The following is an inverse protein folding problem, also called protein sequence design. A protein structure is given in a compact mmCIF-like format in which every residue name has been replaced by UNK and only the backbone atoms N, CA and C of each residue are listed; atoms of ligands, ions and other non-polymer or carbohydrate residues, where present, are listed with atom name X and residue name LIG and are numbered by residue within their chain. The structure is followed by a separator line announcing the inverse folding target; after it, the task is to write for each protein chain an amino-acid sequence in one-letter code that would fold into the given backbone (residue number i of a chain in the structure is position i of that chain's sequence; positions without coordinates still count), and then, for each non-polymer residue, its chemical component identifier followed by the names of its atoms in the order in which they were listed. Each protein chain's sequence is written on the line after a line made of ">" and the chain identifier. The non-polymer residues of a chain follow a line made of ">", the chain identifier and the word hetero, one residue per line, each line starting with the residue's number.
data_IF_770939270569
#
_entry.id   IF_770939270569
#
_cell.length_a   1.000
_cell.length_b   1.000
_cell.length_c   1.000
_cell.angle_alpha   90.00
_cell.angle_beta   90.00
_cell.angle_gamma   90.00
#
_symmetry.space_group_name_H-M   'P 1'
#
loop_
_entity.id
_entity.type
_entity.pdbx_description
1 polymer ?
#
# COMPACT_ATOMS: atom_id res chain seq x y z
N UNK A 1 3.59 1.64 -2.86
CA UNK A 1 2.12 0.35 -2.65
C UNK A 1 0.86 0.81 -3.05
N UNK A 2 -0.03 0.49 -3.21
CA UNK A 2 -1.13 1.49 -3.47
C UNK A 2 -2.31 0.83 -2.02
N UNK A 3 -3.04 1.63 -1.60
CA UNK A 3 -3.51 1.71 -0.46
C UNK A 3 -5.44 2.11 -0.16
N UNK A 4 -5.85 2.11 0.63
CA UNK A 4 -7.22 2.26 0.04
C UNK A 4 -7.55 3.38 -1.53
N UNK A 5 -6.70 4.93 -1.11
CA UNK A 5 -7.21 6.33 -1.43
C UNK A 5 -6.83 5.88 -2.99
N UNK A 6 -5.41 4.64 -3.84
CA UNK A 6 -5.78 4.16 -5.01
C UNK A 6 -6.62 3.63 -5.32
N UNK A 7 -7.28 2.95 -4.85
CA UNK A 7 -8.07 1.97 -5.53
C UNK A 7 -9.88 2.54 -5.65
N UNK A 8 -10.15 3.84 -4.55
CA UNK A 8 -11.24 4.89 -4.91
C UNK A 8 -10.70 5.40 -5.75
N UNK A 9 -9.87 5.81 -5.96
CA UNK A 9 -9.55 7.08 -6.99
C UNK A 9 -9.08 6.26 -8.22
N UNK A 10 -8.99 5.22 -8.45
CA UNK A 10 -8.95 3.96 -9.29
C UNK A 10 -10.71 3.46 -10.15
N UNK A 11 -11.50 3.66 -9.21
CA UNK A 11 -12.95 3.06 -8.92
C UNK A 11 -13.43 4.76 -9.98
N UNK A 12 -13.01 6.16 -9.25
CA UNK A 12 -13.71 7.23 -9.72
C UNK A 12 -12.76 7.15 -11.39
N UNK A 13 -11.88 7.14 -11.38
CA UNK A 13 -11.27 6.86 -12.69
C UNK A 13 -11.81 6.03 -14.02
N UNK A 14 -12.21 4.94 -13.60
CA UNK A 14 -12.97 4.12 -14.38
C UNK A 14 -14.35 4.54 -14.66
N UNK A 15 -15.23 5.17 -13.69
CA UNK A 15 -16.29 5.81 -14.19
C UNK A 15 -15.96 6.64 -15.13
N UNK A 16 -14.96 7.95 -14.78
CA UNK A 16 -15.11 8.86 -15.61
C UNK A 16 -14.94 8.57 -17.55
N UNK A 17 -14.11 7.32 -17.44
CA UNK A 17 -13.28 7.10 -18.90
C UNK A 17 -14.18 6.16 -19.49
N UNK A 18 -15.50 5.10 -18.67
CA UNK A 18 -16.02 4.49 -19.48
C UNK A 18 -17.49 4.38 -19.13
N UNK A 19 -18.03 4.91 -18.18
CA UNK A 19 -19.58 4.51 -17.62
C UNK A 19 -20.50 5.09 -19.21
N UNK A 20 -21.27 3.94 -19.25
CA UNK A 20 -22.36 3.90 -20.17
C UNK A 20 -21.45 3.82 -21.84
N UNK A 21 -20.28 3.08 -21.63
CA UNK A 21 -19.47 3.11 -23.12
C UNK A 21 -19.96 1.29 -22.84
N UNK A 22 -20.06 0.83 -24.43
CA UNK A 22 -20.00 -0.43 -24.49
C UNK A 22 -18.56 -0.94 -24.97
N UNK A 23 -17.71 -1.65 -24.22
CA UNK A 23 -16.02 -1.64 -24.47
C UNK A 23 -15.82 -3.17 -24.55
N UNK A 24 -14.45 -2.68 -25.68
CA UNK A 24 -13.73 -4.01 -25.94
C UNK A 24 -12.64 -4.26 -24.52
N UNK A 25 -13.20 -6.00 -24.24
CA UNK A 25 -12.41 -6.61 -23.47
C UNK A 25 -11.51 -7.40 -23.83
N UNK A 26 -10.07 -7.25 -23.36
CA UNK A 26 -8.98 -8.22 -23.50
C UNK A 26 -7.84 -8.56 -22.64
N UNK A 27 -7.36 -9.70 -22.88
CA UNK A 27 -6.08 -10.42 -22.51
C UNK A 27 -4.91 -11.12 -22.63
N UNK A 28 -4.23 -9.61 -23.06
CA UNK A 28 -3.01 -10.15 -23.68
C UNK A 28 -2.01 -11.41 -23.06
N UNK A 29 -2.06 -10.91 -22.04
CA UNK A 29 -1.75 -12.04 -21.19
C UNK A 29 -2.42 -13.74 -21.39
N UNK A 30 -3.28 -13.85 -21.33
CA UNK A 30 -3.94 -15.09 -21.44
C UNK A 30 -4.87 -14.98 -20.46
N UNK A 31 -4.60 -14.84 -19.31
CA UNK A 31 -4.69 -15.49 -18.18
C UNK A 31 -6.22 -15.33 -17.64
N UNK A 32 -6.61 -14.17 -17.97
CA UNK A 32 -8.20 -13.77 -17.96
C UNK A 32 -8.90 -14.12 -19.33
N UNK A 33 -8.37 -14.44 -20.49
CA UNK A 33 -9.22 -14.67 -21.59
C UNK A 33 -10.36 -15.14 -21.58
N UNK A 34 -10.78 -16.03 -20.88
CA UNK A 34 -12.21 -16.57 -20.96
C UNK A 34 -13.10 -15.77 -20.41
N UNK A 35 -13.13 -15.25 -19.35
CA UNK A 35 -13.32 -14.40 -18.67
C UNK A 35 -13.82 -12.62 -19.48
N UNK A 36 -12.60 -12.73 -20.31
CA UNK A 36 -12.21 -11.44 -21.46
C UNK A 36 -13.59 -11.50 -22.02
N UNK A 37 -13.59 -12.60 -22.45
CA UNK A 37 -14.66 -13.24 -24.15
C UNK A 37 -16.16 -12.77 -23.52
N UNK A 38 -16.76 -13.07 -22.43
CA UNK A 38 -17.95 -12.64 -21.60
C UNK A 38 -18.46 -11.36 -21.69
N UNK A 39 -17.05 -10.56 -21.49
CA UNK A 39 -17.43 -9.24 -21.05
C UNK A 39 -17.24 -8.19 -22.46
N UNK A 40 -16.25 -9.03 -22.96
CA UNK A 40 -16.67 -8.00 -24.38
C UNK A 40 -17.64 -8.09 -25.21
N UNK A 41 -17.21 -6.17 -25.73
CA UNK A 41 -19.01 -5.60 -25.82
C UNK A 41 -19.93 -5.37 -25.30
N UNK A 42 -19.45 -5.63 -23.83
CA UNK A 42 -20.44 -5.22 -22.41
C UNK A 42 -20.58 -3.72 -22.56
N UNK A 43 -21.40 -3.39 -21.94
CA UNK A 43 -21.47 -2.16 -21.51
C UNK A 43 -20.84 -2.11 -20.03
N UNK A 44 -20.26 -1.13 -19.80
CA UNK A 44 -19.74 -0.67 -18.35
C UNK A 44 -20.41 -0.08 -17.27
N UNK A 45 -21.45 -0.62 -16.89
CA UNK A 45 -22.48 0.24 -15.73
C UNK A 45 -21.63 0.95 -14.68
N UNK A 46 -20.38 0.25 -13.89
CA UNK A 46 -20.02 1.21 -12.64
C UNK A 46 -18.65 0.50 -12.83
N UNK A 47 -17.63 1.38 -11.38
CA UNK A 47 -16.97 0.80 -10.49
C UNK A 47 -16.79 1.52 -8.90
N UNK A 48 -16.87 0.13 -8.44
CA UNK A 48 -16.77 0.21 -7.13
C UNK A 48 -15.41 0.39 -6.23
N UNK A 49 -15.18 0.64 -5.11
CA UNK A 49 -13.64 0.06 -3.90
C UNK A 49 -14.19 -0.01 -2.88
N UNK A 50 -13.70 -0.85 -2.14
CA UNK A 50 -13.55 -1.02 -0.71
C UNK A 50 -12.31 -1.96 -0.24
N UNK A 51 -12.21 -0.47 0.59
CA UNK A 51 -10.45 -1.19 0.87
C UNK A 51 -9.74 -0.95 -0.02
N UNK A 52 -8.85 -2.22 -0.44
CA UNK A 52 -7.69 -2.07 -1.46
C UNK A 52 -8.56 -3.19 -2.43
N UNK A 53 -9.83 -3.45 -2.69
CA UNK A 53 -10.36 -3.83 -3.63
C UNK A 53 -11.31 -3.30 -4.57
N UNK A 54 -10.97 -3.50 -6.15
CA UNK A 54 -11.65 -2.66 -6.79
C UNK A 54 -12.30 -3.77 -7.92
N UNK A 55 -13.84 -3.23 -8.17
CA UNK A 55 -14.97 -3.55 -8.96
C UNK A 55 -15.35 -2.93 -9.91
N UNK A 56 -14.78 -3.60 -10.62
CA UNK A 56 -16.05 -3.19 -12.29
C UNK A 56 -17.04 -3.69 -12.86
N UNK A 57 -17.83 -2.97 -13.20
CA UNK A 57 -19.47 -3.52 -13.26
C UNK A 57 -20.10 -3.27 -14.54
N UNK A 58 -20.04 -4.84 -15.00
CA UNK A 58 -20.56 -5.06 -16.67
C UNK A 58 -22.28 -5.57 -16.77
N UNK A 59 -22.72 -4.77 -17.60
CA UNK A 59 -24.13 -5.15 -17.86
C UNK A 59 -24.59 -6.76 -18.21
N UNK A 60 -25.04 -7.37 -17.33
CA UNK A 60 -25.47 -8.73 -17.45
C UNK A 60 -24.13 -9.76 -17.32
N UNK A 61 -23.30 -9.65 -16.51
CA UNK A 61 -21.79 -10.58 -16.79
C UNK A 61 -21.35 -10.06 -15.82
N UNK A 62 -21.74 -9.73 -14.40
CA UNK A 62 -21.00 -10.09 -13.31
C UNK A 62 -20.05 -8.62 -13.22
N UNK A 63 -18.79 -8.98 -11.94
CA UNK A 63 -17.97 -8.14 -11.70
C UNK A 63 -16.54 -8.03 -11.97
N UNK A 64 -15.67 -7.60 -12.53
CA UNK A 64 -14.14 -7.80 -12.39
C UNK A 64 -13.73 -7.42 -11.24
N UNK A 65 -13.19 -8.12 -9.88
CA UNK A 65 -12.89 -8.31 -8.46
C UNK A 65 -10.96 -8.27 -8.89
N UNK A 66 -10.76 -7.00 -8.68
CA UNK A 66 -9.25 -6.46 -8.37
C UNK A 66 -8.96 -6.41 -7.37
N UNK A 67 -7.83 -6.97 -6.70
CA UNK A 67 -6.72 -6.35 -6.21
C UNK A 67 -5.43 -6.10 -6.21
N UNK A 68 -4.70 -5.43 -6.53
CA UNK A 68 -3.47 -4.48 -7.06
C UNK A 68 -2.20 -5.59 -6.46
N UNK A 69 -2.01 -5.41 -5.07
CA UNK A 69 -1.26 -6.15 -4.61
C UNK A 69 0.04 -5.38 -4.19
N UNK A 70 1.21 -5.93 -4.38
CA UNK A 70 2.08 -4.78 -4.25
C UNK A 70 3.07 -4.64 -6.18
N UNK A 71 2.62 -5.24 -6.50
CA UNK A 71 3.08 -4.67 -8.23
C UNK A 71 2.10 -4.58 -8.79
N UNK A 72 1.13 -4.94 -8.33
CA UNK A 72 -0.33 -4.54 -9.24
C UNK A 72 -0.40 -3.07 -10.06
N UNK A 73 -0.34 -2.37 -11.45
CA UNK A 73 -0.65 -0.97 -12.00
C UNK A 73 -1.65 -1.66 -12.76
N UNK A 74 -1.80 0.03 -12.84
CA UNK A 74 -3.47 0.25 -13.97
C UNK A 74 -2.78 1.45 -14.72
N UNK A 75 -3.44 1.53 -15.82
CA UNK A 75 -2.00 2.68 -16.63
C UNK A 75 -3.46 3.22 -17.41
N UNK A 76 -4.25 4.18 -18.09
CA UNK A 76 -4.97 5.04 -18.92
C UNK A 76 -4.29 5.31 -19.72
N UNK A 77 -4.90 5.31 -21.14
CA UNK A 77 -4.15 6.05 -22.31
C UNK A 77 -5.18 6.73 -23.17
N UNK A 78 -5.06 7.66 -24.08
CA UNK A 78 -6.50 8.11 -24.89
C UNK A 78 -6.04 7.05 -26.03
N UNK A 79 -7.31 6.45 -26.77
CA UNK A 79 -7.71 6.33 -27.69
C UNK A 79 -7.01 6.83 -29.24
N UNK A 80 -6.22 6.30 -30.12
CA UNK A 80 -5.99 4.71 -30.18
C UNK A 80 -4.98 4.36 -29.43
N UNK A 81 -5.17 3.03 -28.35
CA UNK A 81 -4.44 2.84 -27.57
C UNK A 81 -3.26 2.26 -28.05
N UNK A 82 -1.58 1.96 -27.64
CA UNK A 82 -0.69 1.25 -27.81
C UNK A 82 -1.10 0.12 -28.49
N UNK A 83 -0.38 -0.71 -28.90
CA UNK A 83 -0.27 -2.22 -29.06
C UNK A 83 -0.08 -2.72 -27.45
N UNK A 84 -0.80 -3.80 -27.00
CA UNK A 84 -0.61 -4.06 -25.79
C UNK A 84 0.57 -5.14 -25.57
N UNK A 85 1.15 -5.04 -24.48
CA UNK A 85 2.12 -5.87 -23.88
C UNK A 85 1.94 -7.29 -23.26
N UNK A 86 2.40 -8.48 -23.36
CA UNK A 86 2.27 -9.67 -22.81
C UNK A 86 2.24 -9.73 -21.46
N UNK A 87 2.25 -8.74 -20.67
CA UNK A 87 2.21 -8.05 -19.17
C UNK A 87 0.97 -8.05 -18.98
N UNK A 88 0.37 -7.41 -20.01
CA UNK A 88 -1.09 -6.79 -19.51
C UNK A 88 -2.18 -7.67 -19.21
N UNK A 89 -3.00 -7.88 -18.23
CA UNK A 89 -3.51 -9.00 -17.46
C UNK A 89 -4.93 -8.54 -18.20
N UNK A 90 -5.61 -7.53 -18.05
CA UNK A 90 -6.60 -7.14 -18.77
C UNK A 90 -6.63 -5.71 -18.99
N UNK A 91 -6.95 -5.69 -20.40
CA UNK A 91 -7.49 -4.26 -21.14
C UNK A 91 -8.35 -4.19 -21.09
N UNK A 92 -9.07 -2.71 -21.17
CA UNK A 92 -10.61 -2.45 -21.47
C UNK A 92 -9.72 -1.37 -22.52
N UNK A 93 -10.97 -1.16 -23.46
CA UNK A 93 -11.10 -0.56 -25.02
C UNK A 93 -12.43 0.37 -25.08
N UNK A 94 -12.56 1.82 -24.51
CA UNK A 94 -13.76 2.34 -25.10
C UNK A 94 -13.55 2.73 -26.41
N UNK A 95 -14.42 4.12 -26.26
CA UNK A 95 -14.20 5.10 -27.61
C UNK A 95 -13.07 5.90 -27.57
N UNK A 96 -13.05 6.76 -26.23
CA UNK A 96 -11.79 7.62 -26.01
C UNK A 96 -10.68 7.54 -25.37
N UNK A 97 -10.84 6.16 -24.77
CA UNK A 97 -9.89 6.42 -23.66
C UNK A 97 -9.90 4.29 -23.75
N UNK A 98 -8.55 4.06 -23.20
CA UNK A 98 -7.85 2.79 -22.63
C UNK A 98 -7.37 2.44 -21.33
N UNK A 99 -7.82 1.23 -20.79
CA UNK A 99 -6.82 1.25 -19.81
C UNK A 99 -6.28 -0.18 -19.71
N UNK A 100 -5.01 -0.51 -19.29
CA UNK A 100 -4.38 -1.55 -18.74
C UNK A 100 -3.69 -1.92 -17.65
N UNK A 101 -4.39 -2.98 -17.51
CA UNK A 101 -4.30 -3.81 -15.74
C UNK A 101 -2.69 -4.21 -15.76
N UNK A 102 -1.66 -4.32 -15.13
CA UNK A 102 -0.40 -5.38 -15.20
C UNK A 102 -0.58 -5.89 -13.73
N UNK A 103 0.16 -7.23 -13.60
CA UNK A 103 -0.09 -7.82 -12.17
C UNK A 103 -0.17 -7.63 -11.14
N UNK A 104 -1.36 -7.75 -11.20
CA UNK A 104 -2.61 -7.67 -9.86
C UNK A 104 -2.51 -9.15 -9.36
N UNK A 105 -2.18 -9.33 -7.79
CA UNK A 105 -2.90 -10.23 -7.24
C UNK A 105 -3.78 -11.01 -7.32
N UNK A 106 -5.32 -10.21 -7.89
CA UNK A 106 -6.43 -10.58 -8.02
C UNK A 106 -6.97 -9.67 -9.37
N UNK A 107 -7.71 -10.93 -10.52
CA UNK A 107 -7.95 -10.23 -11.23
C UNK A 107 -9.13 -11.43 -11.66
N UNK A 108 -10.16 -11.22 -11.40
CA UNK A 108 -10.84 -12.50 -11.74
C UNK A 108 -12.67 -11.91 -11.64
N UNK A 109 -13.36 -12.98 -12.73
CA UNK A 109 -14.75 -12.31 -12.88
C UNK A 109 -15.44 -13.22 -11.76
N UNK A 110 -16.39 -12.27 -11.25
CA UNK A 110 -17.32 -12.72 -10.05
C UNK A 110 -18.53 -12.39 -9.73
N UNK A 111 -19.39 -13.25 -8.78
CA UNK A 111 -21.09 -12.97 -9.12
C UNK A 111 -21.17 -12.11 -8.30
N UNK A 112 -22.46 -11.65 -7.84
CA UNK A 112 -23.37 -10.69 -6.85
C UNK A 112 -22.83 -11.53 -5.42
N UNK A 113 -23.53 -12.95 -5.26
CA UNK A 113 -22.69 -13.61 -4.35
C UNK A 113 -21.17 -13.37 -3.79
N UNK A 114 -20.70 -13.62 -4.64
CA UNK A 114 -19.12 -13.69 -4.39
C UNK A 114 -18.52 -12.38 -3.89
N UNK A 115 -18.96 -11.40 -4.75
CA UNK A 115 -18.69 -9.67 -4.45
C UNK A 115 -19.34 -9.22 -3.27
N UNK A 116 -20.71 -10.08 -2.45
CA UNK A 116 -20.85 -9.70 -1.43
C UNK A 116 -20.47 -10.24 -0.41
N UNK A 117 -19.92 -11.40 -0.47
CA UNK A 117 -18.70 -12.36 0.45
C UNK A 117 -17.37 -11.70 0.63
N UNK A 118 -16.93 -10.54 -0.33
CA UNK A 118 -15.45 -10.14 -0.18
C UNK A 118 -15.92 -9.01 0.88
N UNK A 119 -17.38 -8.13 0.52
CA UNK A 119 -17.15 -6.77 1.13
C UNK A 119 -17.32 -7.76 2.61
N UNK A 120 -18.22 -8.43 3.37
CA UNK A 120 -18.54 -9.24 4.40
C UNK A 120 -17.69 -9.33 5.23
N UNK A 121 -16.14 -9.51 4.49
CA UNK A 121 -14.83 -9.89 5.57
C UNK A 121 -14.30 -8.49 5.61
N UNK A 122 -14.48 -7.51 4.90
CA UNK A 122 -13.90 -6.26 5.62
C UNK A 122 -14.37 -5.78 6.26
N UNK A 123 -13.89 -4.83 7.08
CA UNK A 123 -14.30 -3.34 8.01
C UNK A 123 -14.71 -2.48 7.19
N UNK A 124 -15.09 -1.67 8.07
CA UNK A 124 -15.79 -0.47 7.15
C UNK A 124 -14.05 0.26 7.19
N UNK A 125 -14.78 1.41 5.73
CA UNK A 125 -13.71 1.76 4.96
C UNK A 125 -13.76 3.23 4.84
N UNK A 126 -13.33 4.03 5.88
CA UNK A 126 -13.14 5.72 5.78
C UNK A 126 -13.49 6.28 4.49
N UNK A 127 -13.51 5.89 3.50
CA UNK A 127 -13.47 6.36 2.22
C UNK A 127 -15.21 6.28 1.58
N UNK A 128 -16.04 5.61 2.13
CA UNK A 128 -17.39 4.78 2.00
C UNK A 128 -18.12 5.45 2.67
N UNK A 129 -19.04 5.89 1.99
CA UNK A 129 -20.43 6.76 2.42
C UNK A 129 -20.83 5.80 3.29
N UNK A 130 -21.37 5.93 4.50
CA UNK A 130 -22.33 5.20 5.34
C UNK A 130 -21.38 4.28 6.34
N UNK A 131 -20.04 3.59 5.96
CA UNK A 131 -19.50 2.92 6.56
C UNK A 131 -19.37 3.41 8.41
N UNK A 132 -19.50 2.44 8.96
CA UNK A 132 -19.52 3.16 10.46
C UNK A 132 -17.80 2.75 11.67
N UNK A 133 -17.66 4.09 11.90
CA UNK A 133 -16.81 4.06 12.55
C UNK A 133 -16.60 3.36 13.80
N UNK A 134 -17.64 3.44 14.85
CA UNK A 134 -18.01 2.49 15.89
C UNK A 134 -17.64 1.05 15.72
N UNK A 135 -18.55 0.31 14.37
CA UNK A 135 -18.31 -0.99 14.11
C UNK A 135 -16.47 -1.38 14.08
N UNK A 136 -15.98 -0.38 13.43
CA UNK A 136 -14.01 -0.56 13.90
C UNK A 136 -14.31 -0.32 15.20
N UNK A 137 -14.45 0.45 15.98
CA UNK A 137 -13.96 0.82 17.16
C UNK A 137 -14.41 -0.84 18.14
N UNK A 138 -15.66 -1.09 18.02
CA UNK A 138 -15.98 -2.41 18.86
C UNK A 138 -15.04 -3.31 19.00
N UNK A 139 -14.67 -3.95 17.55
CA UNK A 139 -13.42 -4.93 17.32
C UNK A 139 -11.83 -4.52 18.33
N UNK A 140 -11.69 -2.79 17.84
CA UNK A 140 -10.41 -2.80 18.66
C UNK A 140 -10.16 -2.65 19.73
N UNK A 141 -11.30 -1.84 20.63
CA UNK A 141 -11.93 -1.61 22.38
C UNK A 141 -11.51 -3.35 22.87
N UNK A 142 -12.19 -4.60 21.86
CA UNK A 142 -11.76 -5.65 22.74
C UNK A 142 -10.57 -6.54 22.36
N UNK A 143 -9.74 -5.88 21.46
CA UNK A 143 -8.51 -6.70 21.44
C UNK A 143 -7.40 -5.77 22.41
N UNK A 144 -6.52 -7.37 22.52
CA UNK A 144 -5.05 -7.41 22.93
C UNK A 144 -4.27 -7.07 22.35
N UNK A 145 -4.31 -6.73 20.59
CA UNK A 145 -3.33 -7.09 19.95
C UNK A 145 -2.78 -5.43 19.96
N UNK A 146 -1.94 -4.75 19.57
CA UNK A 146 -1.66 -3.39 19.12
C UNK A 146 -1.96 -2.99 18.06
N UNK A 147 -2.22 -1.74 18.11
CA UNK A 147 -2.97 -0.70 17.63
C UNK A 147 -2.73 -0.36 15.84
N UNK A 148 -1.11 -0.59 16.12
CA UNK A 148 -0.38 -0.62 14.81
C UNK A 148 -0.69 -1.89 13.87
N UNK A 149 -0.68 -2.80 14.13
CA UNK A 149 -1.50 -4.25 13.95
C UNK A 149 -3.17 -4.07 13.73
N UNK A 150 -3.80 -3.80 14.14
CA UNK A 150 -5.28 -3.54 14.16
C UNK A 150 -5.54 -3.15 12.91
N UNK A 151 -4.66 -1.48 13.08
CA UNK A 151 -5.09 -0.95 11.73
C UNK A 151 -4.63 -1.46 10.07
N UNK A 152 -3.47 -2.50 10.12
CA UNK A 152 -3.58 -3.25 9.31
C UNK A 152 -4.35 -4.53 8.57
N UNK A 153 -5.28 -5.12 9.98
CA UNK A 153 -5.87 -5.85 9.33
C UNK A 153 -7.23 -5.17 9.16
N UNK A 154 -7.53 -5.98 7.21
CA UNK A 154 -8.73 -5.16 6.71
C UNK A 154 -9.88 -5.97 7.21
N UNK A 155 -9.92 -6.91 8.08
CA UNK A 155 -11.35 -6.80 8.59
C UNK A 155 -11.85 -6.03 9.80
N UNK A 156 -10.80 -5.21 10.25
CA UNK A 156 -10.91 -4.32 11.15
C UNK A 156 -11.27 -2.90 10.97
N UNK A 157 -10.55 -2.57 9.81
CA UNK A 157 -10.16 -1.08 9.12
C UNK A 157 -10.23 -1.27 7.47
N UNK A 158 -10.78 -1.35 6.66
CA UNK A 158 -10.32 -1.41 5.36
C UNK A 158 -10.03 -0.35 4.47
N UNK A 159 -9.01 -0.40 3.92
CA UNK A 159 -7.83 0.42 3.04
C UNK A 159 -7.01 0.97 3.41
N UNK A 160 -6.44 1.10 4.89
CA UNK A 160 -5.75 1.41 5.39
C UNK A 160 -4.07 0.73 5.24
N UNK A 161 -3.16 1.06 5.29
CA UNK A 161 -1.97 0.10 4.83
C UNK A 161 -0.90 1.04 5.62
N UNK A 162 0.27 0.45 5.27
CA UNK A 162 1.48 0.68 5.77
C UNK A 162 2.21 2.31 5.98
N UNK A 163 1.72 2.83 5.50
CA UNK A 163 2.11 4.40 5.10
C UNK A 163 0.81 5.16 6.19
N UNK A 164 -0.36 5.27 5.99
CA UNK A 164 -1.68 5.77 6.75
C UNK A 164 -1.73 5.27 8.03
N UNK A 165 -1.18 4.04 8.27
CA UNK A 165 -0.66 3.65 9.85
C UNK A 165 -0.12 4.45 10.50
N UNK A 166 1.34 4.28 9.59
CA UNK A 166 2.34 4.81 10.61
C UNK A 166 1.93 6.37 11.30
N UNK A 167 1.49 7.12 10.13
CA UNK A 167 1.38 8.39 9.54
C UNK A 167 0.49 8.89 10.80
N UNK A 168 -0.49 8.32 10.98
CA UNK A 168 -2.18 8.59 11.62
C UNK A 168 -1.40 8.58 13.07
N UNK A 169 -1.16 7.04 13.67
CA UNK A 169 -0.55 6.94 14.55
C UNK A 169 0.41 8.17 15.17
N UNK A 170 1.49 8.42 14.22
CA UNK A 170 2.57 9.33 14.99
C UNK A 170 1.42 11.30 14.97
N UNK A 171 0.37 11.31 14.27
CA UNK A 171 -0.31 12.25 14.58
C UNK A 171 -1.08 12.62 15.61
N UNK A 172 -1.34 11.52 16.09
CA UNK A 172 -1.99 11.50 17.17
C UNK A 172 -1.18 11.34 18.27
N UNK A 173 -0.16 11.09 18.01
CA UNK A 173 1.07 10.68 19.64
C UNK A 173 1.01 9.74 20.16
N UNK A 174 0.14 8.51 19.30
CA UNK A 174 -0.08 6.95 19.92
C UNK A 174 1.05 6.30 19.53
N UNK A 175 1.48 5.54 20.75
CA UNK A 175 2.54 4.31 20.49
C UNK A 175 1.90 3.39 19.76
N UNK A 176 2.99 2.72 18.76
CA UNK A 176 2.14 1.68 18.07
C UNK A 176 1.73 0.47 18.60
N UNK A 177 2.28 0.33 19.85
CA UNK A 177 2.30 -1.07 20.79
C UNK A 177 0.99 -0.69 21.35
N UNK A 178 0.50 0.26 21.69
CA UNK A 178 -0.69 0.36 22.33
C UNK A 178 -1.40 -0.55 21.99
N UNK A 179 -2.28 -1.49 22.95
CA UNK A 179 -3.01 -1.85 22.76
C UNK A 179 -4.54 -1.63 22.45
N UNK A 180 -5.07 -2.38 21.34
CA UNK A 180 -6.78 -2.01 21.30
C UNK A 180 -7.47 -1.41 22.48
N UNK A 181 -7.61 -2.15 23.64
CA UNK A 181 -8.43 -2.14 24.67
C UNK A 181 -8.01 -0.81 25.25
N UNK A 182 -6.80 -0.21 24.94
CA UNK A 182 -6.47 1.01 25.53
C UNK A 182 -6.66 2.31 24.85
N UNK A 183 -7.49 2.21 23.70
CA UNK A 183 -7.63 2.72 22.47
C UNK A 183 -9.06 3.61 23.21
N UNK A 184 -9.77 4.91 23.48
CA UNK A 184 -11.08 4.98 24.15
C UNK A 184 -11.62 5.70 22.43
N UNK A 185 -12.88 5.50 22.99
CA UNK A 185 -14.09 6.15 21.59
C UNK A 185 -12.98 7.37 20.98
N UNK A 186 -12.90 8.31 22.06
CA UNK A 186 -12.87 9.73 21.62
C UNK A 186 -11.88 9.92 20.75
N UNK A 187 -10.24 9.18 21.11
CA UNK A 187 -9.06 8.79 20.34
C UNK A 187 -9.65 8.48 19.37
N UNK A 188 -10.06 7.06 19.15
CA UNK A 188 -10.89 6.22 17.76
C UNK A 188 -11.22 7.29 16.92
N UNK A 189 -12.30 8.07 17.42
CA UNK A 189 -12.76 8.80 16.37
C UNK A 189 -12.20 9.88 15.87
N UNK A 190 -11.22 10.63 16.53
CA UNK A 190 -10.38 11.71 16.50
C UNK A 190 -8.93 11.20 15.16
N UNK A 191 -8.90 9.92 15.39
CA UNK A 191 -7.89 8.93 14.18
C UNK A 191 -8.88 8.61 13.41
N UNK A 192 -10.11 8.32 12.99
CA UNK A 192 -11.01 7.92 12.09
C UNK A 192 -10.92 8.86 11.30
N UNK A 193 -11.27 10.25 11.88
CA UNK A 193 -11.42 12.07 11.18
C UNK A 193 -10.33 12.17 10.31
N UNK A 194 -9.55 11.99 11.13
CA UNK A 194 -7.84 12.32 10.41
C UNK A 194 -7.84 11.37 9.40
N UNK A 195 -8.07 10.06 9.14
CA UNK A 195 -7.98 9.13 8.17
C UNK A 195 -8.87 9.26 7.04
N UNK A 196 -10.10 10.01 7.44
CA UNK A 196 -11.14 9.93 6.11
C UNK A 196 -10.37 11.64 5.69
N UNK A 197 -9.83 12.61 6.33
CA UNK A 197 -9.16 13.49 5.81
C UNK A 197 -7.96 13.54 5.07
N UNK A 198 -6.82 12.42 5.39
CA UNK A 198 -5.61 12.08 4.77
C UNK A 198 -6.35 11.42 3.12
N UNK A 199 -7.04 10.68 3.34
CA UNK A 199 -7.63 9.25 2.48
C UNK A 199 -8.27 9.93 1.31
N UNK A 200 -9.04 11.15 1.45
CA UNK A 200 -9.37 11.77 0.66
C UNK A 200 -8.60 12.57 -0.22
N UNK A 201 -7.83 13.42 0.51
CA UNK A 201 -6.81 13.89 -0.12
C UNK A 201 -6.05 13.31 -1.12
N UNK A 202 -5.55 12.07 -0.62
CA UNK A 202 -5.10 11.08 -1.74
C UNK A 202 -5.30 10.86 -2.60
N UNK A 203 -6.92 10.52 -2.33
CA UNK A 203 -7.81 10.32 -3.78
C UNK A 203 -7.73 11.60 -4.71
N UNK A 204 -7.93 12.26 -3.97
CA UNK A 204 -7.78 13.80 -5.35
C UNK A 204 -6.29 14.32 -5.66
N UNK A 205 -4.94 14.00 -5.13
CA UNK A 205 -3.99 14.13 -5.15
C UNK A 205 -3.48 12.85 -6.04
N UNK A 206 -3.74 11.81 -6.07
CA UNK A 206 -3.19 10.69 -6.09
C UNK A 206 -1.52 10.72 -5.40
N UNK A 207 -1.35 11.06 -4.12
CA UNK A 207 -0.33 11.33 -3.33
C UNK A 207 -0.31 10.91 -1.89
N UNK A 208 0.30 10.35 -1.62
CA UNK A 208 0.02 10.34 0.35
C UNK A 208 0.60 11.64 1.06
N UNK A 209 0.31 12.78 1.24
CA UNK A 209 0.74 13.79 1.97
C UNK A 209 0.21 14.08 3.05
N UNK A 210 0.72 13.81 4.52
CA UNK A 210 0.42 13.40 6.26
C UNK A 210 1.03 14.49 6.60
N UNK A 211 2.13 15.51 6.66
CA UNK A 211 2.04 16.59 7.45
C UNK A 211 1.30 18.07 7.35
N UNK A 212 1.14 18.34 8.33
CA UNK A 212 0.68 19.20 8.23
C UNK A 212 1.55 20.82 7.94
N UNK A 213 0.10 21.73 7.87
CA UNK A 213 0.54 22.95 6.74
C UNK A 213 1.71 23.43 7.69
N UNK A 214 1.82 23.64 8.75
CA UNK A 214 2.84 24.17 9.57
C UNK A 214 4.44 23.46 9.63
N UNK A 215 4.60 22.12 8.93
CA UNK A 215 5.22 21.32 9.21
C UNK A 215 5.76 20.77 7.48
N UNK A 216 5.44 21.52 6.52
CA UNK A 216 5.75 21.13 4.90
C UNK A 216 6.82 21.74 4.94
N UNK A 217 7.79 21.45 4.00
CA UNK A 217 9.62 21.65 3.99
C UNK A 217 9.58 23.20 3.65
N UNK A 218 8.83 23.86 3.11
CA UNK A 218 8.67 25.11 3.05
C UNK A 218 8.35 26.11 4.33
N UNK A 219 7.38 25.83 5.08
CA UNK A 219 6.94 26.17 6.97
C UNK A 219 8.04 25.58 7.79
N UNK A 220 8.72 24.76 7.47
CA UNK A 220 10.46 24.06 7.97
C UNK A 220 11.50 24.74 7.74
N UNK A 221 11.48 25.21 6.33
CA UNK A 221 12.52 25.88 5.65
C UNK A 221 13.68 24.43 5.96
N UNK A 222 13.13 23.56 5.58
CA UNK A 222 13.66 21.95 5.30
C UNK A 222 13.81 21.63 3.64
N UNK A 223 14.40 20.85 2.91
CA UNK A 223 14.34 19.80 2.09
C UNK A 223 13.01 19.35 1.72
N UNK A 224 12.10 19.37 0.37
CA UNK A 224 11.27 18.45 0.31
C UNK A 224 11.95 16.84 0.08
N UNK A 225 10.98 15.78 0.71
CA UNK A 225 11.42 14.24 1.34
C UNK A 225 11.17 13.73 -0.99
N UNK A 226 12.70 13.12 -0.99
CA UNK A 226 12.96 12.41 -1.97
C UNK A 226 12.27 11.00 -2.14
N UNK A 227 11.47 10.65 -2.27
CA UNK A 227 11.05 9.18 -2.14
C UNK A 227 10.34 8.69 -3.50
N UNK A 228 10.48 7.55 -4.45
CA UNK A 228 9.81 7.30 -5.34
C UNK A 228 8.26 6.92 -4.82
N UNK A 229 7.55 6.85 -3.67
CA UNK A 229 6.45 6.87 -2.89
C UNK A 229 6.08 8.22 -2.97
N UNK A 230 6.12 9.27 -3.18
CA UNK A 230 5.49 10.63 -3.27
C UNK A 230 5.26 10.75 -1.99
N UNK A 231 4.68 12.26 -1.72
CA UNK A 231 4.50 13.05 -0.52
C UNK A 231 5.21 13.06 0.56
N UNK A 232 4.54 14.10 1.64
CA UNK A 232 5.45 14.72 2.37
C UNK A 232 5.17 13.94 3.93
N UNK A 233 6.04 13.21 4.69
CA UNK A 233 5.41 12.23 5.29
C UNK A 233 5.51 12.24 6.85
N UNK A 234 6.00 11.88 8.32
CA UNK A 234 6.69 12.18 9.26
C UNK A 234 7.75 11.52 9.56
N UNK A 235 6.96 9.71 9.73
CA UNK A 235 7.74 8.62 10.25
C UNK A 235 7.97 7.68 9.42
N UNK A 236 7.46 7.32 8.20
CA UNK A 236 7.18 6.17 7.34
C UNK A 236 8.45 6.63 6.07
N UNK A 237 9.18 5.41 6.31
CA UNK A 237 10.52 5.00 5.80
C UNK A 237 11.47 6.25 5.81
N UNK A 238 11.35 6.83 7.32
CA UNK A 238 12.31 7.65 7.60
C UNK A 238 13.18 6.93 8.59
N UNK A 239 13.54 5.61 8.75
CA UNK A 239 14.28 5.18 9.74
C UNK A 239 15.55 5.92 10.22
N UNK A 240 16.19 5.47 11.31
CA UNK A 240 17.01 6.40 11.56
C UNK A 240 17.58 7.94 11.01
N UNK A 241 16.35 8.66 10.33
CA UNK A 241 16.29 10.04 10.68
C UNK A 241 15.75 10.79 11.93
N UNK A 242 16.25 11.94 11.83
CA UNK A 242 15.41 12.91 12.93
C UNK A 242 13.99 12.93 12.53
N UNK A 243 13.31 12.93 13.41
CA UNK A 243 11.89 13.37 13.50
C UNK A 243 11.72 15.14 13.61
N UNK A 244 10.82 15.13 11.93
CA UNK A 244 10.60 16.52 12.03
C UNK A 244 10.47 17.65 13.18
N UNK A 245 9.92 17.14 14.17
CA UNK A 245 9.33 17.39 15.26
C UNK A 245 10.08 17.90 16.36
N UNK A 246 10.79 16.35 16.84
CA UNK A 246 11.23 16.54 18.08
C UNK A 246 12.86 16.59 17.90
N UNK A 247 13.63 15.90 16.50
CA UNK A 247 14.94 15.61 16.61
C UNK A 247 15.13 14.34 16.74
N UNK A 248 14.44 13.19 17.72
CA UNK A 248 14.85 12.32 18.25
C UNK A 248 14.64 11.28 17.01
N UNK A 249 15.53 10.53 16.55
CA UNK A 249 15.62 9.31 16.09
C UNK A 249 14.60 8.18 15.54
N UNK A 250 13.97 8.28 14.55
CA UNK A 250 12.97 7.44 13.81
C UNK A 250 13.40 6.16 13.87
N UNK A 251 12.14 5.29 14.77
CA UNK A 251 12.74 3.65 15.00
C UNK A 251 12.06 3.26 13.93
N UNK A 252 12.12 1.73 13.48
CA UNK A 252 11.75 0.65 12.96
C UNK A 252 12.06 -0.81 13.73
N UNK A 253 10.86 -1.48 13.52
CA UNK A 253 10.68 -2.66 13.83
C UNK A 253 9.76 -3.69 12.98
N UNK A 254 9.98 -5.02 12.81
CA UNK A 254 8.93 -5.79 12.17
C UNK A 254 8.03 -5.65 12.92
N UNK A 255 6.35 -5.47 11.82
CA UNK A 255 5.45 -5.86 12.80
C UNK A 255 4.17 -6.37 12.20
N UNK A 256 4.03 -8.26 12.38
CA UNK A 256 2.41 -7.76 11.23
C UNK A 256 3.28 -8.27 9.99
N UNK A 257 4.39 -8.69 9.73
CA UNK A 257 5.35 -9.14 8.70
C UNK A 257 5.56 -7.61 7.49
N UNK A 258 5.30 -6.51 8.58
CA UNK A 258 5.64 -4.90 7.60
C UNK A 258 5.98 -4.25 8.70
N UNK A 259 7.50 -3.64 7.78
CA UNK A 259 8.07 -2.46 8.75
C UNK A 259 7.24 -1.62 9.35
N UNK A 260 7.34 -1.34 10.60
CA UNK A 260 6.68 -0.58 11.52
C UNK A 260 7.50 0.84 11.52
N UNK A 261 7.38 2.00 11.44
CA UNK A 261 7.84 3.48 11.51
C UNK A 261 7.50 4.31 12.70
N UNK A 262 8.58 4.90 13.83
CA UNK A 262 7.61 5.51 14.85
C UNK A 262 8.85 6.84 15.38
N UNK A 263 8.43 7.37 15.84
CA UNK A 263 8.67 8.56 16.79
C UNK A 263 8.72 8.21 18.25
N UNK A 264 10.08 7.49 18.98
CA UNK A 264 9.72 7.25 20.74
C UNK A 264 9.81 8.28 21.34
N UNK A 265 9.81 9.15 21.08
CA UNK A 265 9.69 10.68 21.86
C UNK A 265 8.36 11.79 21.80
N UNK A 266 7.70 11.75 20.10
CA UNK A 266 6.74 11.91 20.05
C UNK A 266 5.60 11.17 20.19
N UNK A 267 5.84 9.96 20.12
CA UNK A 267 4.79 8.84 20.73
C UNK A 267 5.30 7.45 21.87
N UNK A 268 4.99 8.60 23.03
CA UNK A 268 5.63 8.14 24.18
C UNK A 268 4.45 6.73 24.50
N UNK A 269 5.05 5.39 25.41
CA UNK A 269 4.25 4.02 26.01
C UNK A 269 3.28 4.76 26.83
N UNK A 270 2.12 4.44 26.50
CA UNK A 270 0.72 4.53 27.78
C UNK A 270 1.24 4.04 28.89
N UNK A 271 1.58 5.37 29.79
CA UNK A 271 1.97 4.75 31.20
C UNK A 271 3.46 5.24 31.77
N UNK A 272 3.80 5.47 31.03
CA UNK A 272 5.86 5.94 31.49
C UNK A 272 6.39 4.78 32.37
N UNK A 273 6.53 3.44 31.45
CA UNK A 273 7.22 2.67 32.22
C UNK A 273 6.76 1.24 31.22
N UNK A 274 6.83 0.77 29.84
CA UNK A 274 6.54 -0.64 29.49
C UNK A 274 7.97 -1.13 29.19
N UNK A 275 8.35 -2.36 29.61
CA UNK A 275 8.67 -3.08 30.16
C UNK A 275 10.34 -2.98 28.38
N UNK A 276 11.47 -2.70 29.49
CA UNK A 276 12.48 -3.00 28.35
C UNK A 276 12.81 -4.16 27.30
N UNK A 277 11.90 -5.33 27.66
CA UNK A 277 12.02 -6.94 26.71
C UNK A 277 11.29 -6.50 25.48
N UNK A 278 10.97 -5.96 24.33
CA UNK A 278 10.81 -5.36 23.31
C UNK A 278 11.73 -4.75 22.52
N UNK A 279 12.99 -4.42 23.09
CA UNK A 279 14.14 -3.44 22.32
C UNK A 279 15.52 -4.31 21.78
N UNK A 280 15.23 -5.48 22.19
CA UNK A 280 16.42 -7.00 21.51
C UNK A 280 15.57 -7.24 20.46
N UNK A 281 16.08 -5.94 19.32
CA UNK A 281 15.78 -6.46 17.69
C UNK A 281 17.05 -7.61 17.78
N UNK A 282 17.04 -8.84 17.10
CA UNK A 282 17.61 -9.89 16.99
C UNK A 282 19.36 -9.28 15.89
N UNK A 283 20.24 -9.14 16.54
CA UNK A 283 21.50 -8.17 16.12
C UNK A 283 21.30 -9.36 14.71
N UNK A 284 21.69 -8.40 13.56
CA UNK A 284 21.94 -9.00 12.33
C UNK A 284 23.24 -10.19 12.52
N UNK A 285 22.85 -11.04 12.23
CA UNK A 285 24.06 -12.35 11.79
C UNK A 285 24.77 -11.67 10.73
N UNK A 286 25.83 -11.74 11.66
CA UNK A 286 27.50 -11.47 10.79
C UNK A 286 27.35 -12.29 9.67
N UNK A 287 27.25 -12.05 8.35
CA UNK A 287 28.10 -13.09 7.51
C UNK A 287 29.04 -13.54 7.90
N UNK A 288 29.16 -14.42 7.45
CA UNK A 288 30.60 -15.69 7.97
C UNK A 288 31.42 -14.52 6.72
N UNK A 289 32.19 -14.10 7.40
CA UNK A 289 33.43 -13.49 6.61
C UNK A 289 34.19 -14.25 5.60
N UNK A 290 34.11 -14.00 4.47
CA UNK A 290 34.72 -14.98 3.17
C UNK A 290 35.91 -14.91 3.29
N UNK A 291 36.83 -15.56 3.94
CA UNK A 291 38.31 -15.65 3.84
C UNK A 291 38.22 -15.52 2.57
N UNK A 292 39.02 -14.64 2.01
CA UNK A 292 40.01 -13.95 1.11
C UNK A 292 40.82 -15.06 -0.12
N UNK A 293 40.49 -15.74 -0.82
CA UNK A 293 41.45 -17.17 -1.64
C UNK A 293 42.82 -16.50 -1.54
N UNK A 294 43.91 -17.64 -1.04
CA UNK A 294 45.12 -17.66 -1.16
C UNK A 294 45.52 -17.20 -2.38
N UNK A 295 46.63 -16.48 -2.40
CA UNK A 295 47.38 -15.81 -3.46
C UNK A 295 48.00 -16.52 -4.94
N UNK A 296 47.63 -16.55 -6.38
CA UNK A 296 48.14 -17.57 -7.13
C UNK A 296 49.68 -18.33 -6.98
N UNK A 297 49.91 -19.34 -6.40
CA UNK A 297 51.48 -19.92 -7.07
C UNK A 297 52.00 -19.09 -8.03
N UNK A 298 53.25 -18.94 -7.63
CA UNK A 298 54.50 -18.52 -8.21
C UNK A 298 54.35 -19.38 -9.61
N UNK A 299 54.47 -19.46 -10.76
CA UNK A 299 54.57 -20.32 -12.35
C UNK A 299 56.09 -20.69 -11.98
N UNK A 300 56.86 -22.21 -12.30
CA UNK A 300 58.04 -22.73 -12.19
C UNK A 300 58.73 -21.95 -13.38
N UNK A 301 60.14 -21.44 -13.49
CA UNK A 301 60.61 -20.61 -14.28
C UNK A 301 61.75 -21.60 -14.61
N UNK A 302 60.96 -21.33 -16.27
CA UNK A 302 61.59 -22.20 -17.17
C UNK A 302 63.29 -21.76 -17.71
N UNK A 303 63.97 -23.02 -17.49
CA UNK A 303 65.55 -22.78 -17.76
C UNK A 303 65.71 -22.69 -19.34
N UNK A 304 66.25 -21.34 -19.53
CA UNK A 304 66.58 -21.71 -20.79
C UNK A 304 68.33 -22.32 -21.22
N UNK A 305 67.29 -23.26 -22.37
CA UNK A 305 68.35 -24.34 -23.00
C UNK A 305 69.10 -23.18 -23.79
N UNK A 306 70.70 -23.45 -23.72
CA UNK A 306 71.84 -22.77 -24.64
C UNK A 306 71.90 -23.60 -26.03
N UNK A 307 72.51 -22.84 -27.15
CA UNK A 307 72.70 -23.38 -28.24
C UNK A 307 73.21 -23.91 -28.28
N UNK A 308 73.91 -25.68 -28.82
CA UNK A 308 74.91 -26.07 -28.64
C UNK A 308 75.27 -25.57 -30.47
N UNK A 309 76.58 -25.60 -30.88
CA UNK A 309 77.76 -25.34 -31.92
C UNK A 309 76.25 -26.29 -33.06
#
# INVERSE_FOLDING_TARGET
>A
VPEGHTIHRLAADHRERFLGERVRVLSPQGTFAGSAALLDGREFTDAEAHGKHLFLHFEGAGHVHVHLGLFGKVAFSKAPAPPPTDTVRLRLLGERHAMDLRGPTTCALITDDEKRAVHERLGPDPLRPGDDPEAAHRRVSRSRTTIAALLMDQKVIAGVGNVYRAEVLFRHGIDPYTTGREIGVEQWRALWDDLVVLMREGVRTNRIDTVRPEHTPEAMGRPPRVDDHGGEVYVYRRAAQPCHLCGTEVRTASLAARNLFWCPTCQPPAGGIRNRAASRAPRPRRSPETSAPPPPAKAPVRARRRPAN
#
